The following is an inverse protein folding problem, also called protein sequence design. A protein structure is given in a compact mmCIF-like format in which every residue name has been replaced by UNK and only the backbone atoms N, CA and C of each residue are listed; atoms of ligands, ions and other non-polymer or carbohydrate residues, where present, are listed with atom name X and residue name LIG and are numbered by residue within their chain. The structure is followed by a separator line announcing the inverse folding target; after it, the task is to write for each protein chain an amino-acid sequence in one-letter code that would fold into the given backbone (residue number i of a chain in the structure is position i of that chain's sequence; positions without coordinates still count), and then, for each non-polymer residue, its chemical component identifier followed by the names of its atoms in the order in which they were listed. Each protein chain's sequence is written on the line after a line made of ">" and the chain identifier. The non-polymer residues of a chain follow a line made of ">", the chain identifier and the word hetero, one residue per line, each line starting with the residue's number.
data_IF_003890692471
#
_entry.id   IF_003890692471
#
_cell.length_a   1.000
_cell.length_b   1.000
_cell.length_c   1.000
_cell.angle_alpha   90.00
_cell.angle_beta   90.00
_cell.angle_gamma   90.00
#
_symmetry.space_group_name_H-M   'P 1'
#
loop_
_entity.id
_entity.type
_entity.pdbx_description
1 polymer ?
#
# COMPACT_ATOMS: atom_id res chain seq x y z
N UNK A 1 15.66 2.27 10.11
CA UNK A 1 14.43 2.04 10.09
C UNK A 1 14.22 1.26 11.35
N UNK A 2 12.78 1.47 12.12
CA UNK A 2 12.99 1.00 13.35
C UNK A 2 11.21 0.79 13.87
N UNK A 3 11.19 -0.85 14.46
CA UNK A 3 9.89 -1.37 14.99
C UNK A 3 9.01 -0.38 15.75
N UNK A 4 8.19 -0.44 15.89
CA UNK A 4 7.24 0.97 16.78
C UNK A 4 5.84 -0.05 17.27
N UNK A 5 5.27 0.83 18.28
CA UNK A 5 3.74 0.05 18.64
C UNK A 5 2.89 0.68 17.86
N UNK A 6 1.87 -0.29 17.56
CA UNK A 6 0.24 0.30 17.43
C UNK A 6 -0.25 0.34 18.69
N UNK A 7 -0.76 1.61 19.11
CA UNK A 7 -1.73 1.71 20.06
C UNK A 7 -3.07 1.95 19.83
N UNK A 8 -3.45 1.14 20.17
CA UNK A 8 -5.06 1.25 19.96
C UNK A 8 -5.76 1.48 20.99
N UNK A 9 -6.00 3.36 21.04
CA UNK A 9 -6.80 3.43 22.65
C UNK A 9 -8.46 3.06 22.67
N UNK A 10 -9.08 3.11 21.76
CA UNK A 10 -10.45 2.84 22.42
C UNK A 10 -10.40 0.91 22.69
N UNK A 11 -9.63 0.18 22.19
CA UNK A 11 -9.43 -0.97 22.25
C UNK A 11 -8.41 -2.04 23.78
N UNK A 12 -7.95 -0.57 24.05
CA UNK A 12 -6.80 -1.26 25.05
C UNK A 12 -6.00 -2.00 24.73
N UNK A 13 -5.58 -2.22 23.63
CA UNK A 13 -4.95 -3.43 22.57
C UNK A 13 -3.54 -2.33 22.19
N UNK A 14 -2.45 -3.34 22.33
CA UNK A 14 -0.93 -2.99 21.47
C UNK A 14 -0.13 -3.83 20.82
N UNK A 15 -0.28 -3.60 19.60
CA UNK A 15 0.64 -4.58 18.69
C UNK A 15 2.20 -3.96 18.36
N UNK A 16 3.45 -4.71 18.27
CA UNK A 16 4.35 -4.27 18.27
C UNK A 16 4.14 -4.32 16.53
N UNK A 17 5.12 -3.73 15.82
CA UNK A 17 5.33 -3.73 14.01
C UNK A 17 6.21 -4.93 14.05
N UNK A 18 7.03 -5.83 12.99
CA UNK A 18 7.77 -6.91 12.71
C UNK A 18 8.11 -6.79 11.28
N UNK A 19 8.84 -5.34 10.88
CA UNK A 19 9.85 -5.27 9.95
C UNK A 19 10.93 -5.96 9.77
N UNK A 20 10.92 -6.73 8.81
CA UNK A 20 12.43 -7.65 8.43
C UNK A 20 13.75 -6.97 8.82
N UNK A 21 14.27 -7.81 9.39
CA UNK A 21 15.58 -6.83 9.83
C UNK A 21 16.26 -7.33 8.99
N UNK A 22 17.54 -6.63 8.65
CA UNK A 22 18.34 -6.51 7.86
C UNK A 22 19.39 -5.14 7.11
N UNK A 23 20.01 -5.41 6.18
CA UNK A 23 20.62 -4.62 5.56
C UNK A 23 19.94 -4.36 4.12
N UNK A 24 20.06 -3.80 3.35
CA UNK A 24 18.68 -3.29 2.39
C UNK A 24 20.02 -2.40 1.44
N UNK A 25 19.76 -2.51 0.03
CA UNK A 25 19.83 -1.74 -1.17
C UNK A 25 18.48 -0.96 -1.43
N UNK A 26 18.25 0.10 -2.05
CA UNK A 26 17.25 0.71 -2.90
C UNK A 26 16.25 -0.32 -3.37
N UNK A 27 16.66 -0.80 -4.04
CA UNK A 27 15.46 -2.12 -5.43
C UNK A 27 15.37 -2.95 -3.98
N UNK A 28 16.12 -3.54 -3.07
CA UNK A 28 15.64 -4.93 -2.34
C UNK A 28 14.53 -4.38 -1.14
N UNK A 29 14.65 -3.27 -0.87
CA UNK A 29 13.97 -2.96 0.45
C UNK A 29 12.53 -1.98 -0.02
N UNK A 30 12.46 -1.46 -1.50
CA UNK A 30 11.09 -0.82 -2.03
C UNK A 30 10.24 -2.48 -2.18
N UNK A 31 11.21 -2.82 -2.75
CA UNK A 31 10.15 -4.67 -2.77
C UNK A 31 9.89 -4.99 -1.57
N UNK A 32 10.64 -5.23 -0.61
CA UNK A 32 10.38 -5.30 0.73
C UNK A 32 8.94 -4.34 1.23
N UNK A 33 9.02 -3.64 0.89
CA UNK A 33 7.99 -2.57 1.47
C UNK A 33 6.32 -3.14 0.74
N UNK A 34 6.75 -2.75 -0.40
CA UNK A 34 5.46 -3.36 -1.84
C UNK A 34 5.09 -4.89 -1.25
N UNK A 35 5.83 -5.41 -0.90
CA UNK A 35 5.67 -6.94 -0.60
C UNK A 35 5.14 -7.02 1.25
N UNK A 36 5.01 -6.14 1.86
CA UNK A 36 4.41 -6.05 3.25
C UNK A 36 5.41 -7.01 4.39
N UNK A 37 6.75 -6.36 3.50
CA UNK A 37 7.75 -7.14 4.97
C UNK A 37 8.05 -5.93 5.77
N UNK A 38 7.96 -4.72 4.83
CA UNK A 38 8.95 -3.52 5.83
C UNK A 38 7.23 -2.33 5.41
N UNK A 39 7.72 -1.41 6.22
CA UNK A 39 6.08 -0.24 6.27
C UNK A 39 6.72 0.76 5.58
N UNK A 40 5.49 1.01 4.65
CA UNK A 40 5.85 2.41 4.56
C UNK A 40 5.62 3.72 5.35
N UNK A 41 5.73 3.74 7.01
CA UNK A 41 5.58 4.94 7.63
C UNK A 41 6.93 5.34 8.27
N UNK A 42 7.15 6.92 7.17
CA UNK A 42 8.15 7.50 7.32
C UNK A 42 8.53 7.96 8.96
N UNK A 43 7.54 7.27 9.59
CA UNK A 43 7.86 7.93 11.33
C UNK A 43 8.85 6.71 11.95
N UNK A 44 8.53 5.96 11.24
CA UNK A 44 9.55 4.64 12.10
C UNK A 44 11.24 5.17 11.30
N UNK A 45 11.47 5.73 10.69
CA UNK A 45 12.72 5.91 9.89
C UNK A 45 13.60 7.07 10.40
N UNK A 46 15.20 7.29 10.40
CA UNK A 46 15.67 8.00 10.89
C UNK A 46 16.79 8.17 9.25
N UNK A 47 16.75 9.14 8.73
CA UNK A 47 16.89 9.64 7.62
C UNK A 47 18.19 10.97 7.80
N UNK A 48 18.97 10.42 6.26
CA UNK A 48 19.57 11.84 6.38
C UNK A 48 18.98 12.93 5.99
N UNK A 49 19.61 14.11 6.57
CA UNK A 49 18.61 15.62 5.79
C UNK A 49 18.79 15.47 4.10
N UNK A 50 20.04 15.61 4.01
CA UNK A 50 20.70 15.13 2.57
C UNK A 50 19.55 14.84 1.60
N UNK A 51 18.84 13.28 1.99
CA UNK A 51 17.98 12.77 1.01
C UNK A 51 16.94 13.37 0.75
N UNK A 52 16.56 14.49 1.34
CA UNK A 52 15.40 15.28 1.04
C UNK A 52 15.76 16.88 -0.06
N UNK A 53 16.83 16.70 -0.40
CA UNK A 53 17.23 17.43 -1.42
C UNK A 53 16.26 17.77 -2.61
N UNK A 54 16.47 16.12 -3.00
CA UNK A 54 15.70 15.54 -4.10
C UNK A 54 14.55 14.92 -3.96
N UNK A 55 13.69 14.94 -3.22
CA UNK A 55 11.86 14.80 -2.30
C UNK A 55 11.08 15.46 -3.18
N UNK A 56 10.14 15.56 -3.63
CA UNK A 56 9.29 15.75 -3.56
C UNK A 56 7.85 15.76 -3.05
N UNK A 57 6.99 16.59 -2.72
CA UNK A 57 6.08 16.62 -2.16
C UNK A 57 5.13 16.70 -2.90
N UNK A 58 3.80 15.66 -2.61
CA UNK A 58 2.58 16.22 -3.55
C UNK A 58 1.54 16.89 -2.60
N UNK A 59 1.09 18.06 -3.28
CA UNK A 59 0.56 19.06 -2.85
C UNK A 59 -0.95 18.39 -3.05
N UNK A 60 -1.34 18.28 -1.53
CA UNK A 60 -2.98 17.86 -1.65
C UNK A 60 -3.71 15.77 -1.25
N UNK A 61 -2.60 15.45 -0.89
CA UNK A 61 -2.19 14.44 -1.12
C UNK A 61 -2.20 14.01 0.24
N UNK A 62 -3.07 13.77 1.27
CA UNK A 62 -3.40 12.99 2.28
C UNK A 62 -3.29 12.01 2.75
N UNK A 63 -3.98 10.99 1.79
CA UNK A 63 -3.33 9.60 2.20
C UNK A 63 -2.27 8.96 1.04
N UNK A 64 -1.53 7.77 1.79
CA UNK A 64 -0.38 7.51 1.03
C UNK A 64 0.69 8.37 0.68
N UNK A 65 0.62 9.60 1.40
CA UNK A 65 2.06 10.45 1.24
C UNK A 65 3.41 9.75 1.65
N UNK A 66 3.06 9.18 2.91
CA UNK A 66 4.16 8.67 3.78
C UNK A 66 4.75 7.32 2.70
N UNK A 67 3.50 6.52 1.67
CA UNK A 67 3.61 5.87 0.81
C UNK A 67 4.70 6.08 -0.54
N UNK A 68 4.38 7.77 -0.63
CA UNK A 68 5.27 8.06 -1.89
C UNK A 68 6.72 9.03 -1.19
N UNK A 69 6.21 9.18 -0.34
CA UNK A 69 7.97 9.78 -0.13
C UNK A 69 8.81 8.85 0.67
N UNK A 70 8.23 7.69 1.18
CA UNK A 70 9.04 6.66 1.45
C UNK A 70 9.83 5.74 0.07
N UNK A 71 8.99 5.99 -0.79
CA UNK A 71 9.72 5.21 -2.29
C UNK A 71 10.80 6.59 -2.82
N UNK A 72 10.30 7.48 -2.89
CA UNK A 72 11.61 8.52 -3.30
C UNK A 72 12.77 8.44 -2.43
N UNK A 73 12.48 8.49 -0.97
CA UNK A 73 13.75 8.60 0.47
C UNK A 73 14.52 7.02 0.24
N UNK A 74 13.84 6.28 -0.16
CA UNK A 74 14.34 4.34 -0.93
C UNK A 74 15.61 4.66 -1.77
N UNK A 75 14.98 5.37 -2.69
CA UNK A 75 15.97 5.55 -4.04
C UNK A 75 17.16 6.29 -4.22
N UNK A 76 16.76 7.12 -3.44
CA UNK A 76 18.08 7.53 -3.21
C UNK A 76 18.97 7.71 -2.12
N UNK A 77 18.50 6.38 -1.37
CA UNK A 77 19.15 6.14 -0.24
C UNK A 77 20.27 4.66 -0.64
N UNK A 78 21.49 5.15 -0.78
CA UNK A 78 22.28 4.20 -0.74
C UNK A 78 22.53 2.41 -0.03
N UNK A 79 22.40 2.61 1.07
CA UNK A 79 21.79 1.55 2.17
C UNK A 79 21.12 2.13 3.03
N UNK A 80 20.08 1.34 3.31
CA UNK A 80 19.02 1.04 4.48
C UNK A 80 19.10 -0.04 5.18
N UNK A 81 18.81 0.10 6.69
CA UNK A 81 19.36 -1.00 7.55
C UNK A 81 17.92 -0.49 8.61
N UNK A 82 17.30 -1.68 8.54
CA UNK A 82 16.79 -2.46 9.62
C UNK A 82 16.84 -2.85 11.03
N UNK A 83 16.26 -2.43 11.72
CA UNK A 83 17.06 -3.02 13.16
C UNK A 83 16.53 -4.11 13.43
N UNK A 84 17.03 -4.83 13.93
CA UNK A 84 16.47 -6.19 14.89
C UNK A 84 16.32 -4.92 16.45
N UNK A 85 15.44 -5.01 17.40
CA UNK A 85 15.45 -4.05 18.28
C UNK A 85 13.57 -3.82 18.57
N UNK A 86 13.80 -4.04 19.99
CA UNK A 86 12.16 -3.54 20.64
C UNK A 86 11.98 -2.01 20.17
N UNK A 87 10.51 -1.97 20.04
CA UNK A 87 9.53 -1.20 19.21
C UNK A 87 10.38 0.37 19.75
N UNK A 88 10.75 1.37 19.19
CA UNK A 88 11.20 2.73 19.53
C UNK A 88 10.42 3.83 19.59
N UNK A 89 9.05 3.47 19.33
CA UNK A 89 7.91 4.70 18.51
C UNK A 89 7.18 3.71 19.35
N UNK A 90 5.44 4.55 19.67
CA UNK A 90 4.23 4.45 19.55
C UNK A 90 3.66 5.67 18.48
N UNK A 91 3.39 4.56 17.78
CA UNK A 91 2.20 5.03 16.80
C UNK A 91 0.87 4.56 17.64
N UNK A 92 -0.10 5.90 17.75
CA UNK A 92 -1.43 6.09 18.77
C UNK A 92 -2.24 6.08 17.61
N UNK A 93 -3.53 5.21 17.92
CA UNK A 93 -3.99 4.62 16.98
C UNK A 93 -5.47 5.65 17.48
N UNK A 94 -6.29 6.51 16.64
CA UNK A 94 -7.19 7.07 17.15
C UNK A 94 -8.85 7.15 16.31
N UNK A 95 -9.65 6.94 16.47
CA UNK A 95 -10.76 6.88 15.32
C UNK A 95 -11.23 8.17 14.58
N UNK A 96 -10.24 8.84 14.94
CA UNK A 96 -10.57 10.39 14.04
C UNK A 96 -9.30 10.98 13.09
N UNK A 97 -8.50 9.54 13.30
CA UNK A 97 -6.87 9.80 12.40
C UNK A 97 -7.66 9.87 11.03
N UNK A 98 -6.49 10.73 9.89
CA UNK A 98 -6.39 10.17 8.77
C UNK A 98 -6.42 8.58 8.41
N UNK A 99 -5.69 8.04 8.63
CA UNK A 99 -5.71 6.31 8.26
C UNK A 99 -7.22 5.52 8.70
N UNK A 100 -7.26 6.01 9.39
CA UNK A 100 -8.43 5.05 10.66
C UNK A 100 -9.95 5.59 10.31
N UNK A 101 -10.24 7.10 10.54
CA UNK A 101 -11.37 7.31 10.20
C UNK A 101 -12.27 7.67 8.60
N UNK A 102 -13.20 7.84 8.94
CA UNK A 102 -14.33 7.27 7.87
C UNK A 102 -13.67 7.76 6.50
N UNK A 103 -14.32 6.77 5.98
CA UNK A 103 -13.83 6.71 4.24
C UNK A 103 -14.33 7.59 3.50
N UNK A 104 -13.80 8.49 2.74
CA UNK A 104 -14.49 9.62 2.06
C UNK A 104 -13.86 9.51 0.43
N UNK A 105 -14.51 10.53 -0.25
CA UNK A 105 -14.48 10.55 -2.20
C UNK A 105 -12.54 10.99 -2.50
N UNK A 106 -12.36 11.52 -1.31
CA UNK A 106 -11.00 12.28 -1.38
C UNK A 106 -10.06 11.44 -1.04
N UNK A 107 -10.44 10.53 -0.09
CA UNK A 107 -9.52 9.25 0.57
C UNK A 107 -8.92 8.44 -0.90
N UNK A 108 -10.44 8.53 -1.16
CA UNK A 108 -10.81 7.01 -2.67
C UNK A 108 -9.49 7.78 -3.86
N UNK A 109 -9.70 8.95 -3.58
CA UNK A 109 -9.08 9.35 -5.04
C UNK A 109 -6.79 9.43 -4.28
N UNK A 110 -6.94 9.76 -3.46
CA UNK A 110 -5.91 9.45 -2.94
C UNK A 110 -5.28 7.73 -3.04
N UNK A 111 -6.07 7.07 -2.30
CA UNK A 111 -5.55 5.82 -2.35
C UNK A 111 -5.55 5.66 -3.83
N UNK A 112 -5.98 5.75 -5.17
CA UNK A 112 -5.49 5.73 -6.59
C UNK A 112 -4.36 6.62 -6.97
N UNK A 113 -3.99 7.60 -6.41
CA UNK A 113 -3.24 8.66 -6.92
C UNK A 113 -1.82 7.91 -6.58
N UNK A 114 -1.67 7.92 -4.98
CA UNK A 114 0.04 7.49 -4.75
C UNK A 114 0.67 6.21 -5.59
N UNK A 115 0.12 5.35 -6.04
CA UNK A 115 0.62 4.49 -6.59
C UNK A 115 1.13 4.68 -8.32
N UNK A 116 0.15 5.65 -8.79
CA UNK A 116 0.37 6.17 -9.99
C UNK A 116 1.75 7.49 -9.86
N UNK A 117 1.75 8.19 -8.78
CA UNK A 117 3.09 8.57 -8.52
C UNK A 117 4.19 8.11 -8.16
N UNK A 118 4.24 6.57 -7.32
CA UNK A 118 5.53 5.96 -7.34
C UNK A 118 5.84 5.31 -8.56
N UNK A 119 4.93 4.70 -9.40
CA UNK A 119 5.51 4.56 -11.09
C UNK A 119 5.76 5.57 -11.80
N UNK A 120 5.05 6.89 -11.96
CA UNK A 120 5.99 7.79 -12.38
C UNK A 120 7.10 8.07 -12.07
N UNK A 121 7.58 8.55 -10.79
CA UNK A 121 8.69 8.45 -10.07
C UNK A 121 10.04 7.61 -11.05
N UNK A 122 9.08 6.23 -10.84
CA UNK A 122 10.26 5.55 -10.98
C UNK A 122 10.57 5.43 -12.76
N UNK A 123 9.14 5.24 -13.41
CA UNK A 123 9.26 4.90 -14.88
C UNK A 123 10.67 5.17 -15.74
N UNK A 124 11.24 6.29 -15.12
CA UNK A 124 12.34 6.76 -16.19
C UNK A 124 14.27 6.45 -15.48
N UNK A 125 13.97 6.28 -14.09
CA UNK A 125 14.86 5.19 -13.62
C UNK A 125 15.32 4.09 -14.10
N UNK A 126 16.94 3.75 -13.76
CA UNK A 126 17.47 2.25 -14.32
C UNK A 126 16.90 1.68 -13.71
N UNK A 127 16.52 1.67 -12.11
CA UNK A 127 15.63 0.57 -11.53
C UNK A 127 14.65 0.20 -11.71
N UNK A 128 13.76 1.19 -12.39
CA UNK A 128 12.72 0.68 -13.14
C UNK A 128 12.17 -0.92 -13.38
N UNK A 129 12.92 -1.76 -14.53
CA UNK A 129 13.05 -3.14 -14.62
C UNK A 129 13.06 -3.42 -12.85
N UNK A 130 13.42 -3.94 -12.20
CA UNK A 130 13.54 -4.36 -11.08
C UNK A 130 12.11 -4.23 -10.06
N UNK A 131 11.74 -3.17 -10.06
CA UNK A 131 10.97 -2.76 -8.93
C UNK A 131 9.32 -2.86 -9.59
N UNK A 132 9.28 -2.97 -10.99
CA UNK A 132 8.15 -2.92 -11.67
C UNK A 132 6.37 -3.76 -11.15
N UNK A 133 7.32 -5.01 -10.82
CA UNK A 133 6.43 -6.44 -10.05
C UNK A 133 5.96 -5.50 -8.63
N UNK A 134 7.00 -4.88 -8.22
CA UNK A 134 6.42 -4.65 -6.77
C UNK A 134 5.57 -3.21 -6.58
N UNK A 135 6.12 -2.16 -7.68
CA UNK A 135 4.69 -1.50 -8.27
C UNK A 135 3.75 -1.88 -8.73
N UNK A 136 3.20 -2.85 -9.34
CA UNK A 136 2.10 -3.27 -9.73
C UNK A 136 1.24 -3.91 -8.69
N UNK A 137 2.05 -4.60 -7.94
CA UNK A 137 1.80 -5.27 -6.21
C UNK A 137 1.37 -3.79 -5.58
N UNK A 138 1.57 -2.58 -5.62
CA UNK A 138 1.57 -1.37 -4.94
C UNK A 138 -0.07 -1.05 -5.45
N UNK A 139 -0.67 -0.99 -6.39
CA UNK A 139 -1.29 -0.81 -7.92
C UNK A 139 -2.31 -1.97 -7.17
N UNK A 140 -1.91 -2.79 -6.95
CA UNK A 140 -3.14 -4.01 -6.98
C UNK A 140 -3.63 -4.13 -5.25
N UNK A 141 -3.05 -3.14 -4.46
CA UNK A 141 -2.87 -3.18 -3.20
C UNK A 141 -3.96 -2.27 -2.71
N UNK A 142 -3.99 -1.17 -3.44
CA UNK A 142 -4.60 0.06 -3.40
C UNK A 142 -6.21 -0.38 -3.90
N UNK A 143 -6.17 -0.64 -5.09
CA UNK A 143 -7.36 -1.60 -5.61
C UNK A 143 -8.02 -2.32 -4.53
N UNK A 144 -7.47 -3.60 -4.25
CA UNK A 144 -8.07 -4.30 -3.07
C UNK A 144 -8.55 -2.93 -1.96
N UNK A 145 -7.60 -2.25 -1.35
CA UNK A 145 -8.14 -1.38 -0.26
C UNK A 145 -9.13 -1.04 -0.46
N UNK A 146 -9.65 -0.12 -1.91
CA UNK A 146 -11.28 0.35 -1.89
C UNK A 146 -12.00 -0.34 -2.19
N UNK A 147 -12.27 -1.93 -2.72
CA UNK A 147 -12.81 -2.67 -3.07
C UNK A 147 -13.13 -3.11 -1.45
N UNK A 148 -12.25 -3.45 -0.25
CA UNK A 148 -12.51 -3.40 1.30
C UNK A 148 -13.36 -2.35 2.04
N UNK A 149 -13.11 -1.13 1.70
CA UNK A 149 -13.86 0.02 1.76
C UNK A 149 -15.17 0.23 0.87
N UNK A 150 -15.60 -1.05 0.55
CA UNK A 150 -16.98 -1.02 -0.37
C UNK A 150 -17.26 0.42 -1.39
N UNK A 151 -16.01 0.61 -1.81
CA UNK A 151 -15.98 1.92 -2.87
C UNK A 151 -16.08 1.30 -4.51
N UNK A 152 -17.68 0.52 -4.31
CA UNK A 152 -18.13 -0.17 -5.75
C UNK A 152 -18.09 0.55 -7.03
N UNK A 153 -18.42 1.38 -7.02
CA UNK A 153 -19.05 2.51 -8.31
C UNK A 153 -17.87 2.43 -8.95
N UNK A 154 -16.83 2.25 -8.50
CA UNK A 154 -15.43 2.12 -9.86
C UNK A 154 -15.07 0.60 -10.16
N UNK A 155 -15.79 -0.10 -9.39
CA UNK A 155 -15.36 -1.64 -9.69
C UNK A 155 -14.80 -2.37 -10.55
N UNK A 156 -15.70 -1.60 -11.70
CA UNK A 156 -15.66 -2.23 -13.40
C UNK A 156 -14.26 -1.92 -13.65
N UNK A 157 -13.99 -0.63 -13.43
CA UNK A 157 -12.85 0.02 -13.95
C UNK A 157 -11.27 -1.03 -13.01
N UNK A 158 -11.01 -0.53 -11.93
CA UNK A 158 -10.79 -0.90 -10.84
C UNK A 158 -10.36 -2.75 -11.33
N UNK A 159 -11.44 -3.48 -11.44
CA UNK A 159 -11.42 -4.65 -11.84
C UNK A 159 -10.74 -5.10 -13.33
N UNK A 160 -11.03 -4.46 -14.46
CA UNK A 160 -9.82 -4.41 -15.77
C UNK A 160 -8.64 -4.31 -15.29
N UNK A 161 -8.75 -3.15 -14.26
CA UNK A 161 -6.69 -2.48 -14.77
C UNK A 161 -6.09 -4.03 -13.48
N UNK A 162 -6.90 -4.71 -12.55
CA UNK A 162 -6.60 -5.58 -11.78
C UNK A 162 -6.51 -7.00 -12.65
N UNK A 163 -7.28 -6.66 -13.71
CA UNK A 163 -6.76 -8.47 -15.24
C UNK A 163 -5.72 -7.70 -15.74
N UNK A 164 -5.36 -6.72 -15.94
CA UNK A 164 -3.99 -6.11 -16.87
C UNK A 164 -3.09 -6.38 -16.25
N UNK A 165 -2.73 -6.42 -15.05
CA UNK A 165 -1.73 -6.65 -14.12
C UNK A 165 -1.57 -8.07 -13.36
N UNK A 166 -2.90 -8.86 -13.59
CA UNK A 166 -2.44 -10.23 -13.40
C UNK A 166 -2.09 -10.96 -15.00
N UNK A 167 -2.16 -10.30 -15.89
CA UNK A 167 -1.68 -10.51 -17.69
C UNK A 167 -0.07 -10.48 -17.47
N UNK A 168 0.03 -9.27 -17.04
CA UNK A 168 1.61 -9.37 -16.70
C UNK A 168 2.52 -9.83 -15.74
N UNK A 169 1.74 -10.01 -14.79
CA UNK A 169 2.38 -10.72 -13.16
C UNK A 169 1.58 -11.69 -12.83
N UNK A 170 1.51 -12.72 -13.17
CA UNK A 170 -0.21 -13.54 -12.94
C UNK A 170 -0.27 -14.16 -11.12
N UNK A 171 1.52 -14.22 -10.47
CA UNK A 171 1.21 -14.79 -9.16
C UNK A 171 0.69 -13.60 -8.17
N UNK A 172 0.73 -12.21 -8.66
CA UNK A 172 0.15 -11.48 -7.75
C UNK A 172 -1.40 -10.98 -7.00
N UNK A 173 -1.82 -11.81 -7.99
CA UNK A 173 -3.36 -12.05 -7.57
C UNK A 173 -3.60 -13.26 -6.89
N UNK A 174 -2.54 -14.55 -6.72
CA UNK A 174 -2.69 -15.20 -5.73
C UNK A 174 -2.25 -15.21 -4.46
N UNK A 175 -1.33 -14.01 -4.15
CA UNK A 175 -0.55 -13.32 -3.08
C UNK A 175 -1.76 -12.87 -2.23
N UNK A 176 -1.74 -12.84 -0.87
CA UNK A 176 -2.21 -11.44 0.03
C UNK A 176 -1.94 -10.75 -0.09
N UNK A 177 -2.87 -9.58 -0.25
CA UNK A 177 -4.29 -9.55 0.39
C UNK A 177 -5.37 -10.25 -0.53
N UNK A 178 -4.53 -9.74 -2.10
CA UNK A 178 -5.58 -9.63 -3.54
C UNK A 178 -6.30 -10.87 -3.65
N UNK A 179 -5.96 -12.45 -3.51
CA UNK A 179 -6.14 -13.68 -3.49
C UNK A 179 -7.90 -13.84 -2.81
N UNK A 180 -7.77 -12.85 -1.66
CA UNK A 180 -9.40 -12.58 -0.84
C UNK A 180 -10.19 -11.83 -2.10
N UNK A 181 -10.19 -11.42 -2.95
CA UNK A 181 -10.69 -10.42 -3.55
C UNK A 181 -10.62 -11.15 -5.03
N UNK A 182 -10.13 -11.75 -5.47
CA UNK A 182 -9.72 -12.06 -6.87
C UNK A 182 -11.14 -12.57 -7.62
N UNK A 183 -11.82 -14.04 -6.96
CA UNK A 183 -13.55 -13.89 -6.88
C UNK A 183 -14.19 -12.81 -7.95
N UNK A 184 -14.21 -11.51 -7.07
CA UNK A 184 -14.67 -10.33 -7.01
C UNK A 184 -13.66 -9.55 -8.28
N UNK A 185 -12.75 -9.65 -8.49
CA UNK A 185 -12.27 -8.58 -9.19
C UNK A 185 -12.25 -9.47 -10.53
N UNK A 186 -12.97 -10.83 -10.57
CA UNK A 186 -13.09 -11.72 -11.99
C UNK A 186 -14.21 -11.40 -12.57
N UNK A 187 -15.01 -11.45 -11.90
CA UNK A 187 -16.41 -10.97 -11.74
C UNK A 187 -16.72 -9.67 -12.47
N UNK A 188 -16.09 -8.35 -11.56
CA UNK A 188 -16.18 -7.18 -12.02
C UNK A 188 -15.67 -6.96 -13.91
N UNK A 189 -14.46 -7.55 -13.66
CA UNK A 189 -14.14 -7.39 -15.23
C UNK A 189 -14.72 -7.80 -16.32
N UNK A 190 -15.40 -9.28 -15.98
CA UNK A 190 -16.42 -10.07 -16.57
C UNK A 190 -18.03 -8.83 -17.19
N UNK A 191 -18.46 -8.64 -16.15
CA UNK A 191 -19.62 -7.83 -15.96
C UNK A 191 -19.86 -7.08 -14.59
N UNK A 192 -20.41 -5.91 -15.32
CA UNK A 192 -20.93 -5.13 -13.84
C UNK A 192 -21.58 -6.01 -13.41
N UNK A 193 -23.16 -7.14 -13.82
CA UNK A 193 -23.79 -7.63 -13.09
C UNK A 193 -23.23 -8.42 -12.02
N UNK A 194 -22.56 -9.46 -12.72
CA UNK A 194 -21.90 -10.24 -12.02
C UNK A 194 -21.21 -9.86 -10.69
N UNK A 195 -20.52 -8.79 -10.79
CA UNK A 195 -19.43 -8.04 -10.32
C UNK A 195 -20.49 -7.58 -8.70
N UNK A 196 -21.91 -6.80 -9.04
CA UNK A 196 -22.85 -6.49 -8.20
C UNK A 196 -23.51 -8.30 -7.09
N UNK A 197 -23.29 -9.38 -8.23
CA UNK A 197 -23.91 -10.15 -7.69
C UNK A 197 -22.96 -11.21 -6.14
N UNK A 198 -21.50 -11.10 -6.96
CA UNK A 198 -20.46 -11.39 -6.17
C UNK A 198 -20.29 -10.78 -4.87
N UNK A 199 -20.05 -9.41 -5.31
CA UNK A 199 -19.95 -8.73 -4.12
C UNK A 199 -21.25 -8.66 -3.17
N UNK A 200 -22.45 -8.57 -3.10
CA UNK A 200 -23.47 -9.26 -2.35
C UNK A 200 -23.33 -10.54 -1.62
N UNK A 201 -22.65 -11.48 -2.16
CA UNK A 201 -22.48 -12.59 -1.56
C UNK A 201 -21.49 -12.58 -0.66
N UNK A 202 -20.01 -11.67 -0.71
CA UNK A 202 -19.31 -11.23 0.04
C UNK A 202 -19.63 -10.54 1.19
N UNK A 203 -20.72 -9.22 0.68
CA UNK A 203 -21.04 -8.57 2.07
C UNK A 203 -21.97 -9.40 2.95
N UNK A 204 -22.73 -10.54 2.63
CA UNK A 204 -23.85 -11.14 3.78
C UNK A 204 -22.88 -12.49 4.11
N UNK A 205 -21.28 -12.81 4.05
CA UNK A 205 -20.51 -13.65 4.16
C UNK A 205 -19.59 -13.21 5.23
N UNK A 206 -19.58 -11.58 5.45
CA UNK A 206 -18.47 -11.19 6.37
C UNK A 206 -16.75 -11.04 5.30
N UNK A 207 -16.85 -11.53 4.01
CA UNK A 207 -16.00 -11.62 3.28
C UNK A 207 -14.98 -10.43 3.08
N UNK A 208 -15.92 -9.03 3.21
CA UNK A 208 -15.47 -7.32 3.05
C UNK A 208 -16.04 -7.36 4.81
N UNK A 209 -15.52 -6.31 5.18
CA UNK A 209 -15.76 -5.69 6.62
C UNK A 209 -15.85 -4.26 5.96
#
# INVERSE_FOLDING_TARGET
>A
VFPFWFDYVDEKKKRSSRPAPGVYDSVSFFQSMAFCRNYWSVCSYLHKRSLYAEVHFEKGLNYGEDAYLASQLTYFANKIVVLESHPLLHYVIRNDSISFGSFSEKKARDIELYPQLQRRFYQDKPTYPQVEEALANVELGAIVLLLSKRWFQEAPRLARRAMEIEKQFPDLLHRRPARRYRKLLKAYARSEFWGKLVARYYLLTRKIK
#
